data_IF_185465498502
#
_entry.id   IF_185465498502
#
_cell.length_a   1.000
_cell.length_b   1.000
_cell.length_c   1.000
_cell.angle_alpha   90.00
_cell.angle_beta   90.00
_cell.angle_gamma   90.00
#
_symmetry.space_group_name_H-M   'P 1'
#
loop_
_entity.id
_entity.type
_entity.pdbx_description
1 polymer ?
#
# COMPACT_ATOMS: atom_id res chain seq x y z
N UNK A 1 14.03 -3.09 -25.51
CA UNK A 1 14.25 -3.22 -23.88
C UNK A 1 13.10 -4.29 -23.49
N UNK A 2 13.56 -5.24 -22.42
CA UNK A 2 12.35 -5.67 -22.16
C UNK A 2 11.59 -4.57 -21.24
N UNK A 3 10.13 -4.80 -21.44
CA UNK A 3 9.42 -4.37 -20.50
C UNK A 3 9.53 -3.98 -18.76
N UNK A 4 9.81 -2.85 -18.82
CA UNK A 4 10.15 -2.95 -16.61
C UNK A 4 9.05 -3.47 -16.30
N UNK A 5 9.39 -4.65 -15.63
CA UNK A 5 8.08 -4.97 -14.65
C UNK A 5 8.06 -4.89 -13.45
N UNK A 6 8.47 -3.37 -13.16
CA UNK A 6 8.22 -2.47 -12.19
C UNK A 6 7.03 -1.30 -12.30
N UNK A 7 6.52 -1.55 -12.02
CA UNK A 7 4.82 -0.93 -11.64
C UNK A 7 4.57 0.43 -10.74
N UNK A 8 4.33 1.24 -11.09
CA UNK A 8 4.42 2.87 -10.22
C UNK A 8 2.84 3.06 -10.54
N UNK A 9 1.78 2.90 -9.03
CA UNK A 9 1.00 4.12 -9.06
C UNK A 9 0.33 4.78 -7.32
N UNK A 10 -0.33 5.41 -7.25
CA UNK A 10 -1.07 5.87 -6.28
C UNK A 10 -1.88 5.27 -4.99
N UNK A 11 -1.72 5.15 -3.91
CA UNK A 11 -2.50 4.62 -2.49
C UNK A 11 -4.28 5.37 -2.88
N UNK A 12 -4.87 5.29 -3.96
CA UNK A 12 -5.57 6.01 -3.75
C UNK A 12 -6.17 6.79 -5.55
N UNK A 13 -7.95 7.20 -5.21
CA UNK A 13 -7.64 7.99 -6.42
C UNK A 13 -7.09 9.41 -6.61
N UNK A 14 -6.48 9.54 -7.65
CA UNK A 14 -5.41 11.00 -7.92
C UNK A 14 -5.79 11.84 -7.92
N UNK A 15 -5.36 13.04 -7.05
CA UNK A 15 -5.58 14.31 -6.76
C UNK A 15 -5.73 15.38 -7.65
N UNK A 16 -5.14 14.73 -9.04
CA UNK A 16 -5.59 15.57 -10.40
C UNK A 16 -7.39 15.02 -10.61
N UNK A 17 -7.65 13.97 -10.43
CA UNK A 17 -8.68 13.53 -11.16
C UNK A 17 -10.15 14.47 -10.67
N UNK A 18 -10.97 14.43 -11.44
CA UNK A 18 -12.05 15.68 -11.96
C UNK A 18 -12.98 14.85 -11.24
N UNK A 19 -13.68 13.47 -11.48
CA UNK A 19 -14.64 12.52 -11.77
C UNK A 19 -14.62 12.32 -10.47
N UNK A 20 -13.51 12.03 -9.33
CA UNK A 20 -13.38 11.68 -8.33
C UNK A 20 -14.05 10.17 -8.30
N UNK A 21 -14.46 9.18 -9.22
CA UNK A 21 -14.79 7.81 -9.44
C UNK A 21 -13.57 7.12 -9.73
N UNK A 22 -13.67 5.70 -9.28
CA UNK A 22 -12.66 4.59 -9.62
C UNK A 22 -12.63 4.86 -10.86
N UNK A 23 -13.50 4.62 -12.24
CA UNK A 23 -12.83 4.95 -13.43
C UNK A 23 -12.49 5.94 -13.44
N UNK A 24 -12.84 7.19 -13.50
CA UNK A 24 -12.03 8.33 -13.38
C UNK A 24 -10.57 8.36 -12.95
N UNK A 25 -10.60 7.69 -11.55
CA UNK A 25 -9.07 7.41 -11.21
C UNK A 25 -7.97 6.58 -11.87
N UNK A 26 -8.68 5.88 -12.89
CA UNK A 26 -8.21 4.42 -13.20
C UNK A 26 -7.56 5.68 -14.32
N UNK A 27 -8.30 6.11 -15.18
CA UNK A 27 -8.33 6.99 -16.35
C UNK A 27 -7.05 7.70 -16.47
N UNK A 28 -7.16 8.56 -15.21
CA UNK A 28 -6.26 9.47 -14.88
C UNK A 28 -4.82 8.82 -14.61
N UNK A 29 -4.75 7.52 -13.93
CA UNK A 29 -3.45 7.19 -13.40
C UNK A 29 -2.78 6.42 -15.16
N UNK A 30 -3.50 6.00 -15.84
CA UNK A 30 -3.17 5.65 -17.05
C UNK A 30 -2.87 7.34 -17.91
N UNK A 31 -3.69 7.84 -18.09
CA UNK A 31 -2.83 8.83 -18.60
C UNK A 31 -1.86 9.82 -17.82
N UNK A 32 -1.28 9.79 -17.22
CA UNK A 32 -0.03 9.96 -15.96
C UNK A 32 0.87 8.98 -16.59
N UNK A 33 0.80 8.38 -17.31
CA UNK A 33 1.78 7.26 -17.55
C UNK A 33 2.32 6.27 -16.14
N UNK A 34 1.40 5.85 -15.59
CA UNK A 34 1.15 5.19 -13.91
C UNK A 34 0.59 3.88 -14.61
N UNK A 35 1.10 2.99 -14.06
CA UNK A 35 0.34 1.50 -14.55
C UNK A 35 -0.02 0.33 -13.22
N UNK A 36 -0.23 1.12 -11.99
CA UNK A 36 -0.96 0.57 -10.99
C UNK A 36 -1.67 1.44 -9.96
N UNK A 37 -2.96 0.79 -9.25
CA UNK A 37 -3.55 1.82 -8.42
C UNK A 37 -4.13 1.20 -7.59
N UNK A 38 -4.16 1.34 -6.17
CA UNK A 38 -4.71 0.59 -4.52
C UNK A 38 -5.77 1.16 -4.58
N UNK A 39 -6.62 0.44 -4.29
CA UNK A 39 -7.84 1.20 -4.14
C UNK A 39 -8.03 1.00 -2.65
N UNK A 40 -8.59 2.30 -2.21
CA UNK A 40 -8.78 2.29 -0.56
C UNK A 40 -10.14 1.96 -0.35
N UNK A 41 -10.47 0.62 0.19
CA UNK A 41 -11.74 -0.23 0.17
C UNK A 41 -12.18 0.41 2.45
N UNK A 42 -12.51 1.34 2.57
CA UNK A 42 -12.10 2.13 3.53
C UNK A 42 -13.85 1.91 4.36
N UNK A 43 -15.18 2.02 3.62
CA UNK A 43 -16.31 1.90 3.77
C UNK A 43 -16.47 0.38 4.14
N UNK A 44 -17.37 0.01 5.14
CA UNK A 44 -17.95 -1.24 5.09
C UNK A 44 -19.31 -0.90 5.30
N UNK A 45 -20.04 -0.70 5.26
CA UNK A 45 -21.30 -0.33 5.40
C UNK A 45 -22.43 -1.83 4.85
N UNK A 46 -22.56 -2.52 5.42
CA UNK A 46 -23.87 -3.64 5.69
C UNK A 46 -25.40 -3.53 5.81
N UNK A 47 -25.87 -4.10 4.84
CA UNK A 47 -27.66 -4.05 5.13
C UNK A 47 -27.91 -5.29 4.98
N UNK A 48 -29.65 -5.38 5.47
CA UNK A 48 -29.67 -6.60 5.68
C UNK A 48 -31.35 -6.57 5.06
N UNK A 49 -31.95 -7.81 3.80
CA UNK A 49 -33.21 -7.07 3.67
C UNK A 49 -33.96 -8.78 3.32
N UNK A 50 -35.15 -9.04 3.47
CA UNK A 50 -36.10 -9.82 2.75
C UNK A 50 -35.32 -9.55 0.88
N UNK A 51 -35.37 -11.52 0.50
CA UNK A 51 -35.87 -11.10 -0.72
C UNK A 51 -36.83 -10.79 -1.27
N UNK A 52 -36.75 -10.12 -2.07
CA UNK A 52 -38.20 -9.52 -2.98
C UNK A 52 -38.94 -10.59 -3.91
N UNK A 53 -40.07 -10.83 -3.56
CA UNK A 53 -41.07 -11.64 -4.60
C UNK A 53 -40.23 -11.82 -6.48
N UNK A 54 -40.27 -10.76 -6.79
CA UNK A 54 -39.32 -10.55 -8.33
C UNK A 54 -37.73 -11.17 -8.14
N UNK A 55 -36.76 -11.11 -7.42
CA UNK A 55 -35.90 -11.76 -6.71
C UNK A 55 -35.57 -13.43 -7.20
N UNK A 56 -37.04 -13.78 -6.47
CA UNK A 56 -36.84 -15.46 -6.03
C UNK A 56 -36.79 -15.76 -7.54
N UNK A 57 -35.82 -17.43 -7.21
CA UNK A 57 -35.11 -18.11 -8.63
C UNK A 57 -33.76 -17.04 -9.28
N UNK A 58 -34.18 -15.82 -9.02
CA UNK A 58 -32.39 -14.96 -9.49
C UNK A 58 -30.86 -15.73 -8.42
N UNK A 59 -29.78 -15.58 -8.96
CA UNK A 59 -28.84 -15.55 -8.17
C UNK A 59 -28.18 -14.05 -7.71
N UNK A 60 -27.35 -14.14 -6.40
CA UNK A 60 -26.71 -13.18 -6.23
C UNK A 60 -26.06 -11.86 -7.27
N UNK A 61 -25.84 -12.60 -8.08
CA UNK A 61 -24.84 -12.08 -9.16
C UNK A 61 -25.86 -10.86 -10.76
N UNK A 62 -27.26 -11.52 -10.19
CA UNK A 62 -28.16 -10.60 -11.04
C UNK A 62 -29.05 -9.82 -10.30
N UNK A 63 -28.23 -9.68 -8.82
CA UNK A 63 -29.45 -8.50 -8.27
C UNK A 63 -28.46 -6.88 -8.46
N UNK A 64 -29.35 -6.10 -8.86
CA UNK A 64 -28.85 -5.06 -9.76
C UNK A 64 -28.87 -3.83 -8.65
N UNK A 65 -27.81 -2.85 -8.73
CA UNK A 65 -27.52 -2.14 -7.94
C UNK A 65 -27.43 -2.33 -6.27
N UNK A 66 -27.07 -3.66 -6.00
CA UNK A 66 -26.57 -4.14 -4.68
C UNK A 66 -25.86 -4.84 -4.46
N UNK A 67 -24.68 -5.01 -3.89
CA UNK A 67 -23.38 -6.23 -3.92
C UNK A 67 -23.93 -6.71 -2.65
N UNK A 68 -24.50 -8.38 -2.60
CA UNK A 68 -24.96 -9.08 -2.01
C UNK A 68 -23.81 -9.94 -1.67
N UNK A 69 -23.31 -9.81 -0.19
CA UNK A 69 -21.82 -10.30 0.20
C UNK A 69 -22.70 -11.63 0.98
N UNK A 70 -23.71 -11.53 1.54
CA UNK A 70 -24.35 -13.05 1.79
C UNK A 70 -25.35 -13.06 2.00
N UNK A 71 -25.90 -14.47 2.03
CA UNK A 71 -27.02 -14.94 2.10
C UNK A 71 -27.68 -15.71 3.42
N UNK A 72 -28.95 -15.24 3.83
CA UNK A 72 -29.15 -16.58 4.82
C UNK A 72 -30.53 -17.01 4.75
N UNK A 73 -30.59 -18.58 4.88
CA UNK A 73 -31.78 -19.53 4.80
C UNK A 73 -31.95 -20.21 6.17
N UNK A 74 -33.04 -19.26 6.62
CA UNK A 74 -33.45 -19.94 8.10
C UNK A 74 -32.05 -19.58 9.05
N UNK A 75 -31.87 -18.39 9.07
CA UNK A 75 -30.60 -17.51 9.91
C UNK A 75 -29.04 -18.53 9.71
N UNK A 76 -28.84 -19.34 8.54
CA UNK A 76 -27.84 -20.37 8.03
C UNK A 76 -27.11 -19.81 6.82
N UNK A 77 -25.49 -18.85 7.15
CA UNK A 77 -25.02 -18.52 5.76
C UNK A 77 -25.00 -19.74 4.84
N UNK A 78 -25.68 -19.37 3.83
CA UNK A 78 -25.20 -19.97 1.80
C UNK A 78 -23.85 -19.52 1.39
N UNK A 79 -23.48 -19.77 0.86
CA UNK A 79 -22.13 -19.80 -0.04
C UNK A 79 -22.90 -18.65 -1.44
N UNK A 80 -22.75 -17.58 -1.29
CA UNK A 80 -23.10 -16.23 -2.53
C UNK A 80 -22.25 -16.68 -3.61
N UNK A 81 -20.91 -17.75 -3.64
CA UNK A 81 -20.35 -18.33 -5.07
C UNK A 81 -20.91 -19.73 -5.38
N UNK A 82 -21.58 -20.26 -5.39
CA UNK A 82 -22.30 -20.96 -5.84
C UNK A 82 -22.69 -20.93 -6.94
N UNK A 83 -22.14 -21.01 -8.00
CA UNK A 83 -23.05 -20.88 -9.32
C UNK A 83 -24.75 -21.10 -9.63
N UNK A 84 -25.18 -22.24 -9.06
CA UNK A 84 -26.74 -22.69 -9.09
C UNK A 84 -27.67 -21.97 -7.58
N UNK A 85 -26.97 -20.72 -7.42
CA UNK A 85 -27.70 -20.82 -5.82
C UNK A 85 -28.86 -19.83 -6.39
N UNK A 86 -30.12 -20.15 -6.06
CA UNK A 86 -31.00 -19.17 -6.78
C UNK A 86 -31.91 -18.94 -4.94
N UNK A 87 -32.06 -17.51 -5.18
CA UNK A 87 -32.89 -17.11 -3.92
C UNK A 87 -34.36 -17.73 -4.15
N UNK A 88 -34.56 -18.09 -2.59
CA UNK A 88 -35.61 -18.49 -1.71
C UNK A 88 -36.92 -17.58 -1.16
N UNK A 89 -37.85 -18.19 -1.32
CA UNK A 89 -38.80 -16.76 -0.31
C UNK A 89 -38.23 -17.17 1.08
N UNK A 90 -38.18 -15.99 1.79
CA UNK A 90 -38.03 -15.63 3.12
C UNK A 90 -36.34 -16.00 3.39
N UNK A 91 -35.42 -16.44 2.23
CA UNK A 91 -33.83 -15.52 2.33
C UNK A 91 -33.86 -14.23 3.05
N UNK A 92 -32.86 -14.04 3.34
CA UNK A 92 -32.30 -12.52 4.22
C UNK A 92 -30.87 -12.55 3.17
N UNK A 93 -30.95 -11.48 2.39
CA UNK A 93 -29.88 -11.00 1.29
C UNK A 93 -29.16 -10.04 2.31
N UNK A 94 -27.61 -10.46 2.91
CA UNK A 94 -26.72 -8.67 3.32
C UNK A 94 -26.12 -8.77 2.15
N UNK A 95 -26.37 -7.15 2.00
CA UNK A 95 -25.54 -6.44 0.78
C UNK A 95 -24.58 -5.30 1.49
N UNK A 96 -23.55 -5.43 0.69
CA UNK A 96 -22.09 -4.37 0.99
C UNK A 96 -22.40 -2.91 0.15
N UNK A 97 -21.88 -2.05 0.93
CA UNK A 97 -22.38 -0.65 0.63
C UNK A 97 -20.85 -0.51 0.73
N UNK A 98 -19.86 -0.01 -0.41
CA UNK A 98 -18.60 0.46 0.14
C UNK A 98 -18.26 1.67 -0.88
N UNK A 99 -19.16 2.47 -1.63
CA UNK A 99 -18.68 3.33 -2.74
C UNK A 99 -17.60 2.95 -3.62
N UNK A 100 -17.32 1.70 -3.92
CA UNK A 100 -16.12 1.76 -4.87
C UNK A 100 -16.97 1.08 -6.37
N UNK A 101 -18.27 0.84 -6.05
CA UNK A 101 -18.70 -0.12 -6.84
C UNK A 101 -20.41 -0.22 -6.30
N UNK A 102 -21.78 -0.29 -7.27
CA UNK A 102 -22.60 -0.41 -6.56
C UNK A 102 -23.59 -2.24 -6.36
N UNK A 103 -22.92 -2.74 -7.48
CA UNK A 103 -22.95 -4.34 -7.71
C UNK A 103 -22.10 -5.00 -8.58
N UNK A 104 -22.34 -6.31 -8.93
CA UNK A 104 -21.39 -7.21 -9.50
C UNK A 104 -20.68 -6.50 -11.14
N UNK A 105 -21.53 -5.89 -11.36
CA UNK A 105 -21.55 -5.50 -12.86
C UNK A 105 -20.70 -4.10 -13.27
N UNK A 106 -20.96 -3.07 -12.07
CA UNK A 106 -20.46 -2.03 -11.63
C UNK A 106 -18.59 -2.62 -11.42
N UNK A 107 -18.70 -3.23 -10.51
CA UNK A 107 -16.80 -3.73 -10.19
C UNK A 107 -16.25 -4.37 -11.34
N UNK A 108 -16.53 -5.33 -12.11
CA UNK A 108 -16.67 -5.82 -13.29
C UNK A 108 -15.66 -4.91 -14.28
N UNK A 109 -17.14 -3.87 -14.54
CA UNK A 109 -16.91 -2.97 -15.53
C UNK A 109 -15.21 -2.14 -14.79
N UNK A 110 -15.29 -1.70 -14.11
CA UNK A 110 -13.71 -0.87 -13.36
C UNK A 110 -12.81 -1.99 -13.37
N UNK A 111 -13.26 -3.48 -13.37
CA UNK A 111 -11.82 -4.24 -13.48
C UNK A 111 -11.33 -4.12 -15.32
N UNK A 112 -12.42 -4.65 -15.83
CA UNK A 112 -12.39 -4.25 -17.64
C UNK A 112 -11.68 -3.42 -17.67
N UNK A 113 -11.98 -1.95 -17.66
CA UNK A 113 -11.39 -0.66 -17.75
C UNK A 113 -10.11 -1.21 -17.62
N UNK A 114 -9.71 -1.54 -15.83
CA UNK A 114 -8.44 -1.40 -15.51
C UNK A 114 -7.06 -2.47 -16.34
N UNK A 115 -8.02 -3.38 -16.90
CA UNK A 115 -7.48 -4.74 -17.73
C UNK A 115 -6.79 -4.08 -19.22
N UNK A 116 -8.03 -2.74 -19.57
CA UNK A 116 -7.50 -2.72 -21.19
C UNK A 116 -6.72 -1.08 -21.04
N UNK A 117 -6.35 -0.77 -20.00
CA UNK A 117 -5.66 0.29 -19.51
C UNK A 117 -4.17 -0.25 -19.74
N UNK A 118 -3.59 -1.38 -18.82
CA UNK A 118 -2.78 -1.96 -18.59
C UNK A 118 -2.85 -1.24 -17.01
N UNK A 119 -3.55 -0.88 -16.22
CA UNK A 119 -3.32 -0.25 -14.81
C UNK A 119 -3.99 -1.63 -14.11
N UNK A 120 -2.61 -2.35 -13.34
CA UNK A 120 -2.87 -3.35 -12.38
C UNK A 120 -3.83 -2.66 -11.21
N UNK A 121 -4.20 -3.10 -10.45
CA UNK A 121 -5.60 -3.11 -9.15
C UNK A 121 -4.83 -4.13 -7.71
N UNK A 122 -4.68 -3.27 -7.13
CA UNK A 122 -4.84 -3.82 -5.49
C UNK A 122 -5.89 -3.00 -4.98
N UNK A 123 -6.77 -3.36 -3.57
CA UNK A 123 -7.26 -3.14 -2.91
C UNK A 123 -6.57 -3.65 -1.43
N UNK A 124 -6.78 -2.10 -0.82
CA UNK A 124 -6.24 -2.07 0.76
C UNK A 124 -7.74 -2.00 1.63
N UNK A 125 -7.68 -3.57 2.36
CA UNK A 125 -8.39 -3.65 3.51
C UNK A 125 -8.81 -2.08 4.02
N UNK A 126 -9.34 -2.18 5.39
CA UNK A 126 -9.81 -1.00 6.28
C UNK A 126 -8.60 -1.00 7.17
N UNK A 127 -8.64 0.34 7.26
CA UNK A 127 -7.23 0.73 8.13
C UNK A 127 -7.10 0.40 9.73
N UNK A 128 -8.11 0.26 9.86
CA UNK A 128 -9.17 -0.35 11.29
C UNK A 128 -9.10 -1.57 11.68
N UNK A 129 -8.44 -2.08 10.44
CA UNK A 129 -8.26 -4.20 11.05
C UNK A 129 -7.38 -4.32 12.04
N UNK A 130 -8.27 -5.63 13.19
CA UNK A 130 -7.65 -6.14 14.06
C UNK A 130 -7.75 -7.31 14.78
N UNK A 131 -7.22 -7.72 14.50
CA UNK A 131 -7.46 -9.31 14.28
C UNK A 131 -7.20 -9.58 15.72
N UNK A 132 -5.96 -9.28 16.81
CA UNK A 132 -6.16 -9.52 18.05
C UNK A 132 -6.68 -8.97 19.30
N UNK A 133 -7.46 -8.33 18.63
CA UNK A 133 -8.70 -7.25 19.07
C UNK A 133 -9.52 -8.33 20.35
N UNK A 134 -10.89 -7.69 20.65
CA UNK A 134 -11.68 -8.72 21.32
C UNK A 134 -12.17 -9.72 19.96
N UNK A 135 -12.76 -10.69 20.58
CA UNK A 135 -13.82 -11.28 19.54
C UNK A 135 -14.95 -10.63 18.92
N UNK A 136 -15.82 -9.74 19.27
CA UNK A 136 -16.32 -8.85 18.12
C UNK A 136 -15.50 -8.44 17.45
N UNK A 137 -14.44 -7.69 17.36
CA UNK A 137 -13.30 -6.75 16.86
C UNK A 137 -13.23 -7.68 15.77
N UNK A 138 -12.36 -8.76 16.58
CA UNK A 138 -11.28 -9.62 15.38
C UNK A 138 -12.56 -10.80 14.55
N UNK A 139 -13.84 -10.90 14.88
CA UNK A 139 -14.77 -11.67 13.82
C UNK A 139 -15.01 -10.46 12.33
N UNK A 140 -14.89 -9.07 13.28
CA UNK A 140 -15.52 -7.89 11.88
C UNK A 140 -14.23 -7.95 11.26
N UNK A 141 -12.86 -7.93 12.28
CA UNK A 141 -11.67 -7.82 10.41
C UNK A 141 -11.31 -9.39 9.81
N UNK A 142 -11.78 -10.03 10.21
CA UNK A 142 -12.08 -11.25 9.07
C UNK A 142 -13.01 -11.37 8.33
N UNK A 143 -14.18 -10.80 8.75
CA UNK A 143 -15.23 -10.96 7.51
C UNK A 143 -15.16 -9.74 6.71
N UNK A 144 -14.07 -8.50 7.41
CA UNK A 144 -13.80 -7.16 6.19
C UNK A 144 -12.99 -7.76 5.29
N UNK A 145 -12.16 -8.67 5.89
CA UNK A 145 -10.97 -9.48 4.76
C UNK A 145 -11.88 -9.95 3.85
N UNK A 146 -13.16 -10.91 3.97
CA UNK A 146 -13.94 -11.69 3.18
C UNK A 146 -14.55 -10.60 2.26
N UNK A 147 -15.23 -9.62 2.84
CA UNK A 147 -15.85 -8.67 1.66
C UNK A 147 -15.03 -7.84 0.89
N UNK A 148 -13.94 -7.76 1.52
CA UNK A 148 -12.49 -7.03 0.17
C UNK A 148 -12.02 -8.13 -0.79
N UNK A 149 -12.20 -9.37 -0.37
CA UNK A 149 -11.56 -10.75 -1.22
C UNK A 149 -13.01 -10.74 -2.34
N UNK A 150 -14.11 -10.21 -1.90
CA UNK A 150 -15.42 -10.90 -2.69
C UNK A 150 -14.72 -9.16 -4.21
N UNK A 151 -15.12 -8.10 -3.24
CA UNK A 151 -14.89 -6.63 -4.04
C UNK A 151 -13.82 -7.21 -5.41
N UNK A 152 -12.52 -7.69 -4.47
CA UNK A 152 -11.28 -8.09 -5.41
C UNK A 152 -11.70 -8.51 -6.36
N UNK A 153 -11.78 -10.20 -6.27
CA UNK A 153 -12.44 -10.82 -7.35
C UNK A 153 -13.11 -10.00 -8.71
N UNK A 154 -14.17 -9.61 -8.35
CA UNK A 154 -15.00 -8.76 -9.48
C UNK A 154 -14.37 -7.44 -10.06
N UNK A 155 -13.63 -7.00 -9.08
CA UNK A 155 -12.18 -6.19 -9.59
C UNK A 155 -11.46 -6.50 -10.78
N UNK A 156 -10.90 -7.42 -10.83
CA UNK A 156 -9.40 -8.72 -11.02
C UNK A 156 -8.51 -7.78 -10.05
N UNK A 157 -8.53 -7.38 -9.07
CA UNK A 157 -7.88 -6.89 -8.49
C UNK A 157 -6.94 -7.91 -8.12
N UNK A 158 -5.02 -7.99 -7.99
CA UNK A 158 -4.47 -8.68 -7.64
C UNK A 158 -4.14 -9.35 -6.35
N UNK A 159 -4.65 -7.92 -5.72
CA UNK A 159 -4.26 -8.02 -4.01
C UNK A 159 -4.70 -7.71 -3.61
N UNK A 160 -5.17 -8.14 -1.82
CA UNK A 160 -5.71 -7.56 -0.86
C UNK A 160 -5.05 -7.42 -0.11
N UNK A 161 -4.54 -5.78 0.53
CA UNK A 161 -3.56 -5.40 1.55
C UNK A 161 -4.46 -5.31 2.75
N UNK A 162 -3.66 -5.91 4.29
CA UNK A 162 -4.09 -5.43 4.92
C UNK A 162 -3.28 -5.72 5.86
N UNK A 163 -3.32 -4.20 7.36
CA UNK A 163 -3.12 -4.44 8.81
C UNK A 163 -3.31 -5.67 9.54
N UNK A 164 -2.68 -5.77 10.61
CA UNK A 164 -2.94 -6.96 11.58
C UNK A 164 -3.72 -6.90 12.94
N UNK A 165 -3.85 -5.39 13.55
CA UNK A 165 -3.93 -4.73 14.48
C UNK A 165 -2.93 -4.78 15.53
N UNK A 166 -3.25 -4.53 17.19
CA UNK A 166 -2.67 -4.05 17.80
C UNK A 166 -2.06 -5.81 18.58
N UNK A 167 -1.26 -5.46 19.43
CA UNK A 167 -0.48 -6.29 20.29
C UNK A 167 -1.52 -6.79 21.38
N UNK A 168 -2.81 -5.33 21.89
CA UNK A 168 -2.75 -5.19 23.53
C UNK A 168 -1.74 -6.17 24.40
N UNK A 169 -2.62 -6.97 25.08
CA UNK A 169 -2.07 -7.47 26.53
C UNK A 169 -1.22 -8.83 25.95
N UNK A 170 -1.38 -9.00 24.88
CA UNK A 170 -1.16 -10.62 23.86
C UNK A 170 0.45 -10.73 23.89
N UNK A 171 1.15 -11.68 24.41
CA UNK A 171 3.05 -12.17 24.50
C UNK A 171 2.59 -11.94 22.88
N UNK A 172 4.27 -11.46 22.50
CA UNK A 172 4.45 -11.44 20.67
C UNK A 172 4.11 -13.12 20.77
N UNK A 173 4.29 -14.06 21.25
CA UNK A 173 4.37 -15.75 20.24
C UNK A 173 3.17 -15.97 20.20
N UNK A 174 2.13 -15.40 21.34
CA UNK A 174 0.73 -15.56 21.31
C UNK A 174 -0.33 -15.10 20.31
N UNK A 175 0.49 -13.85 20.17
CA UNK A 175 -0.50 -12.49 19.43
C UNK A 175 -0.08 -13.70 17.51
N UNK A 176 0.86 -14.35 17.73
CA UNK A 176 1.69 -14.48 15.99
C UNK A 176 1.01 -15.59 16.02
N UNK A 177 0.81 -16.73 16.90
CA UNK A 177 -0.08 -17.86 16.61
C UNK A 177 -1.89 -17.66 16.61
N UNK A 178 -2.25 -16.59 17.19
CA UNK A 178 -3.87 -15.68 16.63
C UNK A 178 -3.90 -15.69 15.67
N UNK A 179 -2.62 -14.40 14.56
CA UNK A 179 -2.77 -14.36 13.68
C UNK A 179 -2.80 -15.08 12.57
N UNK A 180 -2.22 -16.13 12.80
CA UNK A 180 -1.68 -17.50 12.01
C UNK A 180 -2.85 -18.34 11.88
N UNK A 181 -3.58 -18.76 13.08
CA UNK A 181 -5.22 -19.55 13.09
C UNK A 181 -6.22 -18.23 12.73
N UNK A 182 -6.44 -17.29 12.59
CA UNK A 182 -7.45 -16.66 11.82
C UNK A 182 -6.92 -16.46 10.28
N UNK A 183 -5.86 -15.44 9.74
CA UNK A 183 -5.74 -15.99 8.38
C UNK A 183 -5.76 -17.52 7.50
N UNK A 184 -5.67 -18.47 8.37
CA UNK A 184 -5.67 -19.49 7.89
C UNK A 184 -7.21 -19.94 7.60
N UNK A 185 -7.81 -19.56 8.69
CA UNK A 185 -9.66 -19.11 8.61
C UNK A 185 -10.07 -18.14 7.02
N UNK A 186 -9.55 -17.06 7.04
CA UNK A 186 -9.13 -16.36 5.79
C UNK A 186 -8.58 -16.47 4.40
N UNK A 187 -8.07 -17.69 4.45
CA UNK A 187 -6.79 -18.44 3.65
C UNK A 187 -8.20 -19.37 2.67
N UNK A 188 -8.30 -20.34 3.27
CA UNK A 188 -9.27 -21.39 3.59
C UNK A 188 -10.46 -20.72 3.02
N UNK A 189 -11.65 -20.03 3.06
CA UNK A 189 -12.37 -19.24 2.75
C UNK A 189 -12.06 -18.40 1.43
N UNK A 190 -10.86 -17.92 1.34
CA UNK A 190 -10.87 -17.15 0.01
C UNK A 190 -10.85 -18.89 -0.99
N UNK A 191 -9.66 -19.44 -1.01
CA UNK A 191 -9.75 -21.11 -1.71
C UNK A 191 -11.34 -21.40 -2.17
N UNK A 192 -12.47 -21.52 -1.03
CA UNK A 192 -13.23 -21.93 -1.62
C UNK A 192 -14.61 -21.11 -1.87
N UNK A 193 -14.23 -19.67 -2.49
CA UNK A 193 -15.02 -18.88 -2.92
C UNK A 193 -13.78 -18.66 -4.16
N UNK A 194 -12.98 -19.05 -4.36
CA UNK A 194 -12.24 -19.17 -6.28
C UNK A 194 -11.84 -17.48 -5.92
N UNK A 195 -11.21 -16.86 -4.88
CA UNK A 195 -10.94 -15.55 -4.86
C UNK A 195 -9.15 -15.36 -5.07
N UNK A 196 -9.22 -15.11 -6.51
CA UNK A 196 -7.55 -15.03 -7.33
C UNK A 196 -6.74 -14.22 -6.58
N UNK A 197 -7.06 -12.80 -5.77
CA UNK A 197 -6.16 -11.94 -4.95
C UNK A 197 -5.34 -12.57 -4.06
N UNK A 198 -4.49 -12.46 -3.75
CA UNK A 198 -3.36 -12.76 -2.69
C UNK A 198 -3.93 -11.72 -1.79
N UNK A 199 -3.72 -12.29 -0.72
CA UNK A 199 -3.54 -11.46 0.46
C UNK A 199 -2.26 -11.21 0.97
N UNK A 200 -2.16 -9.63 0.91
CA UNK A 200 -0.94 -8.97 1.09
C UNK A 200 -0.75 -8.41 2.82
N UNK A 201 0.04 -8.77 3.28
CA UNK A 201 0.59 -8.57 5.15
C UNK A 201 1.22 -7.30 4.65
N UNK A 202 0.53 -6.39 5.31
CA UNK A 202 1.44 -4.86 5.32
C UNK A 202 2.07 -4.79 7.05
N UNK A 203 3.48 -4.34 6.41
CA UNK A 203 4.66 -4.50 7.64
C UNK A 203 4.22 -3.02 8.50
N UNK A 204 4.21 -2.82 9.54
CA UNK A 204 3.55 -1.65 10.50
C UNK A 204 4.87 -0.89 10.98
N UNK A 205 4.54 0.42 10.89
CA UNK A 205 5.38 1.46 11.34
C UNK A 205 5.66 1.93 12.90
N UNK A 206 4.69 1.21 13.61
CA UNK A 206 4.14 1.02 15.55
C UNK A 206 4.98 0.32 16.27
N UNK A 207 5.64 0.09 17.22
CA UNK A 207 6.12 -0.93 18.09
C UNK A 207 4.72 -1.52 18.79
N UNK A 208 3.67 -1.04 19.16
CA UNK A 208 2.21 -1.11 19.69
C UNK A 208 1.87 -2.46 18.41
N UNK A 209 1.65 -2.07 17.20
CA UNK A 209 1.31 -3.14 16.22
C UNK A 209 1.91 -4.27 15.81
N UNK A 210 1.36 -5.47 15.50
CA UNK A 210 1.61 -6.59 15.02
C UNK A 210 2.17 -6.23 13.54
N UNK A 211 3.07 -6.46 12.92
CA UNK A 211 3.50 -6.60 11.45
C UNK A 211 5.20 -5.86 11.58
N UNK A 212 6.12 -6.52 12.07
CA UNK A 212 7.40 -6.57 12.01
C UNK A 212 7.78 -7.13 10.59
N UNK A 213 8.92 -6.77 9.80
CA UNK A 213 8.80 -7.98 8.65
C UNK A 213 9.16 -9.07 9.18
N UNK A 214 9.91 -9.66 10.32
CA UNK A 214 10.21 -11.22 10.60
C UNK A 214 8.85 -11.84 11.06
N UNK A 215 8.18 -11.31 11.68
CA UNK A 215 6.67 -11.45 11.84
C UNK A 215 5.80 -11.53 10.87
N UNK A 216 5.59 -10.84 9.77
CA UNK A 216 5.03 -11.03 8.54
C UNK A 216 5.84 -12.30 7.53
N UNK A 217 6.96 -12.30 7.55
CA UNK A 217 7.87 -13.77 6.99
C UNK A 217 7.36 -14.92 7.52
N UNK A 218 7.06 -15.07 9.05
CA UNK A 218 6.63 -16.43 9.43
C UNK A 218 5.46 -16.18 9.36
N UNK A 219 4.67 -15.68 9.26
CA UNK A 219 2.88 -15.64 9.00
C UNK A 219 2.89 -16.43 7.40
N UNK A 220 3.70 -15.47 6.56
CA UNK A 220 3.61 -16.08 5.26
C UNK A 220 3.61 -17.65 4.79
N UNK A 221 4.92 -17.80 5.63
CA UNK A 221 5.62 -19.01 5.32
C UNK A 221 4.80 -20.33 6.16
N UNK A 222 4.18 -19.91 7.23
CA UNK A 222 3.00 -20.91 7.62
C UNK A 222 1.88 -21.14 7.45
N UNK A 223 1.33 -20.20 6.76
CA UNK A 223 -0.30 -19.69 6.30
C UNK A 223 -0.21 -20.54 4.51
N UNK A 224 0.76 -19.72 3.96
CA UNK A 224 0.82 -20.09 2.58
C UNK A 224 0.07 -19.68 1.96
N UNK A 225 0.82 -19.14 0.18
CA UNK A 225 -0.67 -18.33 0.18
C UNK A 225 -1.00 -16.96 0.47
N UNK A 226 -0.21 -16.25 1.64
CA UNK A 226 -0.24 -15.07 1.69
C UNK A 226 1.42 -14.33 1.29
N UNK A 227 1.06 -13.10 1.04
CA UNK A 227 2.50 -11.86 0.56
C UNK A 227 2.97 -11.15 1.66
N UNK A 228 3.93 -10.58 2.13
CA UNK A 228 4.39 -9.71 2.89
C UNK A 228 4.98 -8.31 1.95
N UNK A 229 3.74 -7.20 2.29
CA UNK A 229 3.95 -5.96 2.08
C UNK A 229 4.67 -5.47 2.17
N UNK A 230 6.01 -4.62 1.45
CA UNK A 230 6.84 -3.95 1.92
C UNK A 230 6.84 -2.52 2.35
N UNK A 231 6.44 -2.35 3.30
CA UNK A 231 6.14 -0.72 3.51
C UNK A 231 7.05 -0.52 4.12
N UNK A 232 7.81 0.56 2.75
CA UNK A 232 9.24 0.80 3.53
C UNK A 232 9.26 2.03 4.19
N UNK A 233 8.14 2.81 4.47
CA UNK A 233 7.52 3.95 5.26
C UNK A 233 7.81 3.53 7.10
N UNK A 234 7.38 2.31 6.82
CA UNK A 234 6.78 1.42 8.22
C UNK A 234 7.98 0.73 8.61
N UNK A 235 8.78 -0.15 7.76
CA UNK A 235 9.85 -0.60 8.32
C UNK A 235 10.59 0.19 8.53
N UNK A 236 10.71 1.11 7.99
CA UNK A 236 12.02 2.54 8.05
C UNK A 236 11.86 3.28 9.68
N UNK A 237 10.57 3.45 9.91
CA UNK A 237 10.04 4.25 11.04
C UNK A 237 10.12 3.56 12.58
N UNK A 238 9.78 1.89 12.56
CA UNK A 238 9.73 0.83 13.08
C UNK A 238 10.83 0.57 13.42
N UNK A 239 12.19 0.41 12.82
CA UNK A 239 13.58 -0.12 13.06
C UNK A 239 14.26 1.20 13.47
N UNK A 240 14.33 2.31 13.38
CA UNK A 240 14.52 3.81 13.87
C UNK A 240 15.32 4.47 13.02
N UNK A 241 15.10 4.26 11.46
CA UNK A 241 15.21 5.42 10.42
C UNK A 241 16.89 4.50 9.76
N UNK A 242 16.40 2.94 9.13
CA UNK A 242 17.67 2.51 9.12
C UNK A 242 17.78 2.27 7.46
N UNK A 243 16.90 2.83 6.37
CA UNK A 243 16.65 2.10 4.70
C UNK A 243 16.99 3.74 4.64
N UNK A 244 18.23 3.87 4.61
CA UNK A 244 19.57 5.08 3.70
C UNK A 244 20.21 4.80 2.43
N UNK A 245 20.71 3.19 2.62
CA UNK A 245 21.65 3.20 1.61
C UNK A 245 20.97 2.24 0.66
N UNK A 246 21.45 1.91 -0.47
CA UNK A 246 20.99 0.80 -1.66
C UNK A 246 21.22 -0.61 -0.67
N UNK A 247 22.19 -0.82 0.00
CA UNK A 247 22.28 -1.98 0.97
C UNK A 247 21.62 -1.91 1.98
N UNK A 248 20.73 -1.31 2.50
CA UNK A 248 19.84 -1.48 3.47
C UNK A 248 18.60 -2.18 2.86
N UNK A 249 17.97 -1.49 1.71
CA UNK A 249 17.28 -2.13 0.73
C UNK A 249 17.35 -3.81 0.07
N UNK A 250 18.43 -3.84 0.35
CA UNK A 250 18.85 -5.01 -0.92
C UNK A 250 18.55 -6.51 0.46
N UNK A 251 19.31 -6.12 1.70
CA UNK A 251 18.93 -6.65 2.76
C UNK A 251 17.28 -7.24 3.36
N UNK A 252 16.46 -6.17 2.86
CA UNK A 252 14.96 -6.70 2.85
C UNK A 252 15.02 -7.72 2.00
N UNK A 253 15.15 -7.20 0.87
CA UNK A 253 14.57 -8.38 -0.77
C UNK A 253 15.85 -9.61 -0.30
N UNK A 254 16.99 -9.56 0.09
CA UNK A 254 17.21 -10.83 0.26
C UNK A 254 16.80 -11.73 1.41
N UNK A 255 16.44 -10.88 2.77
CA UNK A 255 15.28 -11.54 3.48
C UNK A 255 14.21 -12.03 2.87
N UNK A 256 13.64 -11.30 2.26
CA UNK A 256 12.01 -12.08 1.30
C UNK A 256 12.29 -13.25 0.98
N UNK A 257 13.18 -13.09 -0.01
CA UNK A 257 13.96 -14.21 -1.00
C UNK A 257 14.39 -15.09 -0.01
N UNK A 258 15.23 -15.44 0.76
CA UNK A 258 15.47 -16.58 1.83
C UNK A 258 14.31 -17.46 2.07
N UNK A 259 12.90 -16.41 2.65
CA UNK A 259 11.85 -16.63 3.35
C UNK A 259 10.99 -17.83 2.70
N UNK A 260 10.76 -16.62 1.24
CA UNK A 260 9.83 -17.05 0.38
C UNK A 260 10.19 -16.80 -1.15
N UNK A 261 9.80 -18.07 -2.03
CA UNK A 261 9.74 -18.18 -2.80
C UNK A 261 8.30 -17.03 -4.01
N UNK A 262 8.71 -15.83 -4.42
CA UNK A 262 7.94 -15.35 -4.89
C UNK A 262 8.31 -14.25 -5.98
N UNK A 263 7.25 -14.57 -6.77
CA UNK A 263 7.96 -14.38 -8.04
C UNK A 263 7.40 -12.68 -8.44
N UNK A 264 6.69 -12.11 -7.91
CA UNK A 264 6.00 -10.78 -7.91
C UNK A 264 6.04 -9.97 -6.08
N UNK A 265 7.09 -9.01 -6.38
CA UNK A 265 6.71 -8.36 -4.96
C UNK A 265 5.63 -6.62 -5.10
N UNK A 266 5.65 -6.51 -3.62
CA UNK A 266 4.51 -5.34 -3.51
C UNK A 266 4.86 -4.48 -2.64
N UNK A 267 5.09 -3.28 -2.91
CA UNK A 267 5.47 -2.37 -1.73
C UNK A 267 4.65 -1.04 -1.36
N UNK A 268 4.64 -0.63 -0.69
CA UNK A 268 4.61 0.75 -0.40
C UNK A 268 5.71 2.22 0.08
N UNK A 269 5.52 3.20 -0.84
CA UNK A 269 6.93 4.10 -0.45
C UNK A 269 5.99 5.60 -0.61
N UNK A 270 6.46 6.21 0.88
CA UNK A 270 6.44 7.16 0.93
C UNK A 270 7.76 8.22 1.45
N UNK A 271 7.56 9.54 2.21
CA UNK A 271 8.63 10.10 3.12
C UNK A 271 7.60 9.88 4.20
N UNK A 272 8.30 9.41 5.61
CA UNK A 272 7.57 9.10 6.83
C UNK A 272 8.86 10.25 7.95
N UNK A 273 7.75 10.79 8.93
CA UNK A 273 8.34 11.77 10.02
C UNK A 273 8.46 10.35 11.14
N UNK A 274 9.37 9.91 12.14
CA UNK A 274 9.21 8.68 12.92
C UNK A 274 10.21 9.25 14.39
N UNK A 275 9.84 8.83 15.45
CA UNK A 275 10.29 8.91 16.85
C UNK A 275 10.31 7.47 17.21
N UNK A 276 11.56 7.42 18.45
CA UNK A 276 11.41 6.19 19.22
C UNK A 276 11.11 4.90 18.70
N UNK A 277 11.63 4.09 17.59
CA UNK A 277 10.72 3.43 16.84
C UNK A 277 9.26 3.42 16.35
N UNK A 278 8.90 4.68 16.13
CA UNK A 278 7.38 4.84 15.92
C UNK A 278 7.21 5.59 14.68
N UNK A 279 6.41 5.32 13.73
CA UNK A 279 5.66 6.50 13.09
C UNK A 279 4.80 7.75 13.53
N UNK A 280 5.10 8.55 13.11
CA UNK A 280 4.27 9.83 13.48
C UNK A 280 3.13 10.19 12.31
N UNK A 281 3.76 10.40 11.21
CA UNK A 281 2.81 10.54 9.88
C UNK A 281 3.80 10.65 8.66
N UNK A 282 2.90 10.05 7.30
CA UNK A 282 3.41 10.13 6.09
C UNK A 282 3.91 11.87 5.66
N UNK A 283 4.49 11.93 4.87
CA UNK A 283 4.99 13.23 3.93
C UNK A 283 5.38 12.55 3.12
N UNK A 284 5.47 13.78 1.93
CA UNK A 284 6.19 13.88 0.64
C UNK A 284 7.49 12.94 0.44
N UNK A 285 7.65 12.03 -0.38
CA UNK A 285 9.13 11.43 -0.54
C UNK A 285 9.98 12.42 -0.36
N UNK A 286 10.12 13.82 -0.56
CA UNK A 286 11.55 14.58 -0.51
C UNK A 286 11.15 15.78 0.42
N UNK A 287 10.52 15.24 1.51
CA UNK A 287 10.57 14.87 3.09
C UNK A 287 10.90 13.92 3.78
N UNK A 288 11.68 14.33 5.13
CA UNK A 288 12.14 13.06 5.61
C UNK A 288 13.80 12.45 5.27
N UNK A 289 14.18 11.99 6.25
CA UNK A 289 15.25 11.06 6.18
C UNK A 289 15.79 9.68 4.95
N UNK A 290 14.59 9.03 4.67
CA UNK A 290 14.16 8.09 3.92
C UNK A 290 14.32 9.09 2.46
N UNK A 291 14.79 8.31 1.62
CA UNK A 291 15.33 8.82 -0.20
C UNK A 291 14.58 7.40 -0.86
N UNK A 292 14.24 7.86 -2.32
CA UNK A 292 13.55 7.04 -3.00
C UNK A 292 15.06 6.38 -3.93
N UNK A 293 16.11 7.54 -3.93
CA UNK A 293 17.57 7.00 -4.91
C UNK A 293 17.86 5.36 -4.45
N UNK A 294 18.14 5.78 -3.26
CA UNK A 294 18.57 4.33 -2.88
C UNK A 294 18.24 2.77 -3.68
N UNK A 295 16.65 2.70 -2.85
CA UNK A 295 15.83 1.98 -3.41
C UNK A 295 16.01 1.94 -5.36
N UNK A 296 16.20 3.25 -5.91
CA UNK A 296 15.76 3.16 -7.56
C UNK A 296 17.18 2.22 -7.93
N UNK A 297 18.57 2.95 -7.05
CA UNK A 297 19.50 1.72 -7.37
C UNK A 297 19.84 0.43 -7.33
N UNK A 298 18.69 -0.19 -6.02
CA UNK A 298 18.67 -1.46 -6.38
C UNK A 298 17.90 -1.89 -7.16
N UNK A 299 16.40 -1.15 -7.78
CA UNK A 299 15.51 -1.65 -8.58
C UNK A 299 16.02 -1.78 -10.12
N UNK A 300 17.26 -0.69 -10.47
CA UNK A 300 17.60 -0.69 -11.34
C UNK A 300 18.82 -1.80 -11.82
N UNK A 301 19.47 -2.01 -10.07
CA UNK A 301 20.66 -3.30 -11.11
C UNK A 301 19.63 -5.10 -10.74
N UNK A 302 18.81 -5.08 -9.96
CA UNK A 302 18.02 -6.56 -9.62
C UNK A 302 16.69 -6.31 -10.56
N UNK A 303 16.17 -5.47 -10.90
CA UNK A 303 15.09 -5.38 -11.82
C UNK A 303 13.63 -6.25 -11.64
N UNK A 304 13.20 -6.30 -10.15
CA UNK A 304 12.59 -7.48 -10.02
C UNK A 304 11.52 -7.55 -10.18
N UNK A 305 10.38 -7.88 -10.71
CA UNK A 305 9.01 -7.94 -10.68
C UNK A 305 7.95 -7.50 -9.50
N UNK A 306 7.81 -5.80 -9.32
CA UNK A 306 7.37 -5.39 -8.09
C UNK A 306 6.64 -4.27 -8.76
N UNK A 307 5.47 -4.25 -7.57
CA UNK A 307 4.24 -2.58 -7.25
C UNK A 307 4.47 -2.01 -6.69
N UNK A 308 4.80 -0.61 -6.90
CA UNK A 308 4.94 0.57 -5.76
C UNK A 308 4.29 1.44 -5.72
N UNK A 309 3.50 1.51 -4.81
CA UNK A 309 2.13 2.49 -4.51
C UNK A 309 2.94 3.69 -3.73
N UNK A 310 2.46 4.74 -3.72
CA UNK A 310 2.66 5.74 -3.16
C UNK A 310 1.45 5.87 -1.95
N UNK A 311 2.27 5.70 -0.78
CA UNK A 311 1.15 6.36 0.07
C UNK A 311 1.58 7.86 0.53
N UNK A 312 2.53 8.79 -0.04
CA UNK A 312 2.80 9.62 0.49
C UNK A 312 1.08 10.49 -0.10
N UNK A 313 1.27 11.69 0.86
CA UNK A 313 0.15 12.94 0.93
C UNK A 313 0.59 13.53 -0.50
N UNK A 314 1.03 13.81 -1.56
CA UNK A 314 1.00 13.77 -2.79
C UNK A 314 0.53 12.84 -3.78
N UNK A 315 0.19 11.06 -3.45
CA UNK A 315 -0.23 10.33 -4.37
C UNK A 315 0.32 10.22 -5.61
N UNK A 316 -0.36 10.87 -6.50
CA UNK A 316 0.31 9.96 -8.16
C UNK A 316 1.63 11.35 -8.15
N UNK A 317 1.53 12.41 -7.50
CA UNK A 317 2.77 13.53 -8.01
C UNK A 317 4.00 12.62 -7.36
N UNK A 318 3.78 12.27 -5.97
CA UNK A 318 4.80 11.17 -6.05
C UNK A 318 5.63 9.61 -6.41
N UNK A 319 4.24 9.21 -6.86
CA UNK A 319 4.02 7.94 -7.93
C UNK A 319 4.70 8.39 -8.78
N UNK A 320 4.61 9.39 -9.71
CA UNK A 320 5.72 9.69 -11.23
C UNK A 320 7.13 10.02 -10.79
N UNK A 321 6.91 11.10 -9.76
CA UNK A 321 8.61 11.37 -9.22
C UNK A 321 9.18 10.14 -8.84
N UNK A 322 8.83 9.03 -8.48
CA UNK A 322 9.39 7.65 -7.84
C UNK A 322 10.04 7.19 -9.35
N UNK A 323 9.15 6.97 -10.29
CA UNK A 323 9.46 6.38 -12.01
C UNK A 323 10.45 7.66 -12.31
N UNK A 324 10.39 9.03 -12.07
CA UNK A 324 11.37 9.49 -13.25
C UNK A 324 12.97 9.33 -12.43
N UNK A 325 13.06 9.33 -11.11
CA UNK A 325 14.10 8.76 -10.18
C UNK A 325 14.71 7.40 -10.96
N UNK A 326 13.78 6.60 -10.74
CA UNK A 326 14.72 5.24 -11.68
C UNK A 326 14.72 5.37 -12.59
N UNK A 327 14.22 6.06 -13.84
CA UNK A 327 14.52 6.29 -15.58
C UNK A 327 15.97 6.89 -15.27
N UNK A 328 16.06 8.29 -14.79
CA UNK A 328 17.57 8.85 -14.29
C UNK A 328 18.34 7.90 -13.99
N UNK A 329 18.35 6.80 -13.17
CA UNK A 329 19.05 5.88 -12.60
C UNK A 329 19.25 4.92 -13.58
N UNK A 330 18.77 4.36 -13.83
CA UNK A 330 18.74 3.23 -15.22
C UNK A 330 19.56 4.00 -16.10
N UNK A 331 19.19 5.31 -16.91
CA UNK A 331 20.27 6.21 -17.95
C UNK A 331 21.08 6.08 -17.20
N UNK A 332 21.90 6.40 -16.05
CA UNK A 332 23.06 6.34 -15.58
C UNK A 332 23.49 5.19 -16.12
N UNK A 333 23.19 4.55 -15.18
CA UNK A 333 23.89 2.89 -15.71
C UNK A 333 24.24 2.65 -16.87
N UNK A 334 23.58 2.97 -17.94
CA UNK A 334 23.56 2.70 -19.45
C UNK A 334 24.67 3.87 -19.80
N UNK A 335 24.39 4.74 -19.41
CA UNK A 335 25.83 5.55 -20.24
C UNK A 335 27.33 5.31 -19.50
N UNK A 336 27.39 4.32 -18.07
CA UNK A 336 28.66 3.94 -17.48
C UNK A 336 29.06 3.17 -18.30
N UNK A 337 27.93 1.63 -18.49
CA UNK A 337 28.31 0.65 -19.32
C UNK A 337 29.06 0.93 -20.72
N UNK A 338 28.09 1.70 -21.33
CA UNK A 338 28.78 2.29 -23.07
C UNK A 338 30.20 2.92 -22.89
N UNK A 339 30.69 3.85 -21.57
CA UNK A 339 31.57 4.47 -21.49
C UNK A 339 32.96 3.61 -21.60
N UNK A 340 32.91 2.02 -20.87
CA UNK A 340 33.49 1.47 -20.16
C UNK A 340 33.67 0.79 -21.71
N UNK A 341 32.71 -0.11 -22.36
CA UNK A 341 33.03 -0.99 -23.43
C UNK A 341 33.99 0.10 -24.24
N UNK A 342 33.26 1.45 -24.86
CA UNK A 342 34.37 2.49 -25.56
C UNK A 342 36.14 2.59 -25.35
N UNK A 343 35.87 2.33 -23.28
CA UNK A 343 37.74 2.26 -23.24
C UNK A 343 38.23 0.50 -23.08
N UNK A 344 37.29 -0.36 -23.09
CA UNK A 344 38.09 -1.76 -23.73
C UNK A 344 38.00 -1.76 -25.09
N UNK A 345 37.15 -0.85 -25.94
CA UNK A 345 37.16 -1.31 -27.46
C UNK A 345 38.60 -0.48 -28.33
N UNK A 346 39.35 0.70 -27.67
CA UNK A 346 39.93 1.57 -27.93
C UNK A 346 41.47 0.83 -28.41
N UNK A 347 41.85 0.55 -29.17
CA UNK A 347 42.95 -0.38 -29.70
C UNK A 347 44.33 0.40 -28.86
N UNK A 348 45.31 -0.31 -28.44
CA UNK A 348 45.72 0.35 -27.58
C UNK A 348 47.11 1.03 -28.94
N UNK A 349 47.07 2.49 -28.23
CA UNK A 349 48.08 2.91 -30.00
C UNK A 349 49.51 2.42 -29.66
N UNK A 350 50.11 1.92 -30.30
CA UNK A 350 51.61 1.33 -29.51
C UNK A 350 52.83 2.28 -29.38
N UNK A 351 53.25 2.52 -28.22
CA UNK A 351 53.94 3.29 -27.87
C UNK A 351 55.02 4.56 -29.38
N UNK A 352 55.03 5.84 -29.21
CA UNK A 352 55.70 6.38 -30.01
C UNK A 352 56.97 6.12 -29.65
N UNK A 353 57.56 5.37 -30.77
CA UNK A 353 59.38 5.61 -31.00
C UNK A 353 59.47 7.00 -30.69
N UNK A 354 60.85 7.10 -29.56
CA UNK A 354 61.24 8.20 -29.25
C UNK A 354 61.92 8.67 -30.55
N UNK A 355 61.26 9.98 -31.02
CA UNK A 355 62.16 10.87 -32.22
C UNK A 355 63.57 11.55 -31.23
N UNK A 356 64.23 11.03 -32.37
CA UNK A 356 65.69 11.18 -32.31
C UNK A 356 66.20 12.45 -32.18
N UNK A 357 67.08 13.40 -31.87
CA UNK A 357 67.02 15.06 -31.25
C UNK A 357 67.82 15.23 -33.17
N UNK A 358 67.46 16.34 -33.64
CA UNK A 358 68.14 16.70 -34.99
C UNK A 358 69.14 16.93 -34.40
N UNK A 359 70.55 16.47 -35.57
CA UNK A 359 71.89 17.31 -35.33
C UNK A 359 71.89 18.37 -35.60
N UNK A 360 72.72 19.28 -34.60
CA UNK A 360 72.82 20.74 -35.36
C UNK A 360 74.11 20.29 -36.41
N UNK A 361 73.24 21.66 -37.17
CA UNK A 361 74.43 22.19 -38.07
C UNK A 361 74.57 23.58 -38.71
N UNK A 362 75.11 24.37 -37.70
CA UNK A 362 75.63 25.34 -37.93
C UNK A 362 75.56 26.99 -38.99
N UNK A 363 74.96 27.64 -38.77
CA UNK A 363 75.64 28.75 -38.93
C UNK A 363 75.30 30.50 -38.73
N UNK A 364 75.83 30.83 -38.23
CA UNK A 364 75.57 32.40 -37.78
C UNK A 364 74.79 33.02 -38.87
N UNK A 365 73.86 34.48 -38.45
CA UNK A 365 73.16 35.09 -39.19
C UNK A 365 72.26 36.12 -38.66
N UNK A 366 72.71 37.25 -38.37
CA UNK A 366 72.15 38.10 -37.85
C UNK A 366 70.92 38.65 -37.52
N UNK A 367 69.99 38.08 -36.69
CA UNK A 367 68.83 39.34 -36.22
C UNK A 367 68.59 40.74 -36.54
N UNK A 368 67.41 41.44 -37.18
CA UNK A 368 67.04 42.91 -36.72
C UNK A 368 65.40 42.44 -35.72
N UNK A 369 65.36 43.08 -35.04
CA UNK A 369 64.05 43.28 -33.92
C UNK A 369 62.73 43.09 -33.93
N UNK A 370 62.41 43.02 -33.75
CA UNK A 370 61.14 42.57 -34.10
C UNK A 370 60.18 44.23 -33.28
N UNK A 371 59.11 44.64 -34.36
CA UNK A 371 58.45 45.97 -33.94
C UNK A 371 57.07 45.28 -33.02
N UNK A 372 57.11 45.57 -31.91
CA UNK A 372 55.38 45.81 -30.99
C UNK A 372 54.56 46.03 -32.34
N UNK A 373 53.48 44.77 -32.13
CA UNK A 373 52.55 44.42 -32.75
C UNK A 373 51.13 44.74 -31.86
N UNK A 374 49.92 45.64 -32.00
CA UNK A 374 49.38 46.19 -31.21
C UNK A 374 48.24 45.07 -30.72
N UNK A 375 47.39 45.08 -29.77
CA UNK A 375 46.18 44.66 -29.39
C UNK A 375 45.34 44.55 -30.40
N UNK A 376 43.98 43.67 -31.01
CA UNK A 376 43.02 43.73 -32.11
C UNK A 376 42.13 44.31 -30.72
N UNK A 377 41.23 45.00 -31.16
CA UNK A 377 40.00 45.97 -30.60
C UNK A 377 39.02 44.90 -30.04
N UNK A 378 37.91 44.91 -28.88
CA UNK A 378 37.07 44.46 -28.66
C UNK A 378 35.98 44.58 -29.29
N UNK A 379 35.31 44.32 -30.28
CA UNK A 379 34.05 44.79 -30.51
C UNK A 379 33.08 44.42 -29.59
N UNK A 380 32.11 45.78 -28.92
CA UNK A 380 30.90 45.69 -28.33
C UNK A 380 30.07 45.17 -29.06
N UNK A 381 29.03 43.63 -28.79
CA UNK A 381 27.63 43.88 -29.56
C UNK A 381 26.83 45.04 -28.71
N UNK A 382 26.08 45.35 -30.25
CA UNK A 382 25.05 46.04 -29.65
C UNK A 382 23.59 45.68 -29.21
N UNK A 383 23.36 46.01 -28.16
CA UNK A 383 21.67 45.44 -27.99
C UNK A 383 20.64 45.96 -28.59
N UNK A 384 19.95 44.88 -29.11
CA UNK A 384 18.65 44.96 -30.16
C UNK A 384 17.24 45.33 -29.01
N UNK A 385 17.21 47.03 -29.39
CA UNK A 385 15.93 47.28 -28.85
C UNK A 385 14.47 46.93 -29.57
N UNK A 386 14.08 46.20 -28.45
CA UNK A 386 12.18 46.43 -28.81
C UNK A 386 11.96 47.29 -29.66
N UNK A 387 10.58 47.33 -30.63
CA UNK A 387 9.82 48.64 -30.99
C UNK A 387 8.79 48.99 -29.94
N UNK A 388 9.04 50.22 -29.95
CA UNK A 388 8.00 51.27 -29.08
C UNK A 388 6.54 51.08 -29.78
N UNK A 389 5.81 51.18 -29.39
CA UNK A 389 4.15 51.36 -29.88
C UNK A 389 3.78 52.90 -29.51
N UNK A 390 3.28 53.30 -30.38
CA UNK A 390 2.82 55.08 -29.93
C UNK A 390 1.74 54.83 -29.14
N UNK A 391 1.58 55.79 -28.17
CA UNK A 391 0.10 56.47 -27.35
C UNK A 391 -0.96 56.78 -28.40
N UNK A 392 -2.33 57.19 -28.56
CA UNK A 392 -3.11 57.95 -28.85
C UNK A 392 -3.78 57.91 -27.57
N UNK A 393 -4.42 58.86 -27.24
CA UNK A 393 -5.10 58.81 -26.06
C UNK A 393 -6.52 59.03 -26.61
N UNK A 394 -7.52 58.98 -26.17
CA UNK A 394 -8.94 59.54 -25.81
C UNK A 394 -9.26 58.47 -24.49
N UNK A 395 -10.62 59.90 -23.95
CA UNK A 395 -10.88 59.39 -22.82
C UNK A 395 -12.05 58.41 -22.68
N UNK A 396 -12.20 57.94 -21.76
CA UNK A 396 -14.14 57.11 -21.30
C UNK A 396 -13.84 56.22 -19.86
N UNK A 397 -14.39 56.86 -18.83
CA UNK A 397 -14.57 56.61 -18.08
C UNK A 397 -14.91 55.11 -17.62
N UNK A 398 -14.30 54.21 -16.86
CA UNK A 398 -14.40 53.09 -16.56
C UNK A 398 -15.17 52.50 -15.74
N UNK A 399 -16.31 52.06 -15.35
CA UNK A 399 -17.19 51.41 -14.24
C UNK A 399 -16.43 50.80 -13.06
N UNK A 400 -16.66 50.98 -12.13
CA UNK A 400 -16.14 50.24 -10.84
C UNK A 400 -16.60 49.48 -10.58
N UNK A 401 -15.99 47.98 -10.60
CA UNK A 401 -16.09 46.82 -10.59
C UNK A 401 -16.15 46.69 -9.01
N UNK A 402 -17.47 46.25 -8.61
CA UNK A 402 -17.85 46.17 -7.89
C UNK A 402 -17.22 44.96 -6.79
N UNK A 403 -16.82 44.56 -5.35
CA UNK A 403 -16.30 43.20 -5.14
C UNK A 403 -17.04 42.63 -4.67
N UNK A 404 -16.66 40.93 -4.85
CA UNK A 404 -17.83 39.86 -4.62
C UNK A 404 -18.32 40.07 -3.25
N UNK A 405 -19.69 39.90 -3.09
CA UNK A 405 -20.59 40.15 -2.00
C UNK A 405 -20.02 38.67 -1.46
N UNK A 406 -19.86 38.51 -0.05
CA UNK A 406 -19.98 37.08 0.60
C UNK A 406 -21.74 36.79 0.46
N UNK A 407 -21.93 35.79 0.46
CA UNK A 407 -23.39 35.01 0.64
C UNK A 407 -23.44 35.32 2.33
N UNK A 408 -24.70 36.18 2.58
CA UNK A 408 -25.33 36.29 3.74
C UNK A 408 -26.23 34.51 4.30
N UNK A 409 -25.94 34.32 5.46
CA UNK A 409 -25.87 33.04 6.63
C UNK A 409 -27.24 32.96 6.30
N UNK A 410 -28.10 32.07 6.12
CA UNK A 410 -29.44 32.10 6.37
C UNK A 410 -30.57 32.43 7.94
N UNK A 411 -31.06 33.18 8.11
CA UNK A 411 -31.73 33.74 9.33
C UNK A 411 -32.07 32.47 10.24
N UNK A 412 -31.98 31.86 11.14
CA UNK A 412 -32.91 30.98 11.75
C UNK A 412 -33.81 31.72 12.12
N UNK A 413 -34.76 30.66 12.25
CA UNK A 413 -36.39 31.01 12.51
C UNK A 413 -36.28 30.22 14.14
N UNK A 414 -36.65 30.75 14.47
CA UNK A 414 -36.67 30.73 15.77
C UNK A 414 -38.16 29.78 16.33
N UNK A 415 -37.23 28.40 16.95
CA UNK A 415 -38.41 27.32 17.63
C UNK A 415 -38.19 27.30 19.05
N UNK A 416 -39.39 27.59 19.64
CA UNK A 416 -39.46 27.55 20.83
C UNK A 416 -39.14 26.19 21.87
N UNK A 417 -38.15 26.48 22.66
CA UNK A 417 -36.98 25.06 23.23
C UNK A 417 -38.17 24.92 24.06
N UNK A 418 -38.66 23.89 24.29
CA UNK A 418 -39.19 22.81 25.06
C UNK A 418 -37.77 22.53 25.75
N UNK A 419 -37.82 22.41 27.52
CA UNK A 419 -36.70 21.95 28.03
C UNK A 419 -36.55 20.35 28.24
N UNK A 420 -35.73 19.97 27.78
CA UNK A 420 -35.54 18.53 27.97
C UNK A 420 -35.31 18.22 29.22
N UNK A 421 -35.87 17.31 30.33
CA UNK A 421 -35.73 16.90 31.10
C UNK A 421 -34.32 16.02 31.65
N UNK A 422 -33.37 16.89 32.83
CA UNK A 422 -32.32 16.39 33.32
C UNK A 422 -32.52 15.00 33.74
N UNK A 423 -30.90 14.22 32.76
CA UNK A 423 -30.65 13.14 33.14
C UNK A 423 -30.32 12.94 35.05
N UNK A 424 -31.36 12.20 35.43
CA UNK A 424 -31.22 11.33 37.27
C UNK A 424 -29.76 10.56 36.89
N UNK A 425 -29.12 11.12 38.19
CA UNK A 425 -27.56 10.28 38.06
C UNK A 425 -28.20 9.39 38.85
N UNK A 426 -27.33 7.83 38.84
CA UNK A 426 -27.03 6.70 39.07
C UNK A 426 -26.95 6.63 40.67
N UNK A 427 -28.12 6.31 41.55
CA UNK A 427 -27.56 6.14 42.98
C UNK A 427 -26.80 5.10 43.22
N UNK A 428 -26.07 5.60 43.93
CA UNK A 428 -25.17 3.97 44.30
C UNK A 428 -25.72 3.23 44.61
N UNK A 429 -24.88 2.10 44.87
CA UNK A 429 -25.52 0.29 45.18
C UNK A 429 -24.92 0.43 46.45
N UNK A 430 -25.99 -0.32 47.70
CA UNK A 430 -25.98 -0.60 48.64
C UNK A 430 -24.80 -1.72 48.80
N UNK A 431 -24.25 -1.31 49.73
CA UNK A 431 -23.31 -2.55 50.42
C UNK A 431 -23.94 -4.32 50.48
N UNK A 432 -23.67 -4.98 49.50
CA UNK A 432 -23.99 -6.35 49.61
C UNK A 432 -23.34 -6.92 50.93
N UNK A 433 -24.14 -7.45 51.65
CA UNK A 433 -23.32 -7.81 52.62
C UNK A 433 -22.27 -9.25 52.88
N UNK A 434 -21.40 -9.73 53.34
CA UNK A 434 -20.71 -10.90 52.98
C UNK A 434 -21.12 -12.45 53.19
N UNK A 435 -20.62 -13.19 52.89
CA UNK A 435 -20.78 -14.55 53.30
C UNK A 435 -20.26 -15.07 54.28
N UNK A 436 -20.62 -15.89 55.16
CA UNK A 436 -20.00 -16.06 56.02
C UNK A 436 -18.56 -16.92 55.99
N UNK A 437 -17.53 -16.88 56.74
CA UNK A 437 -16.03 -17.72 56.26
C UNK A 437 -16.20 -18.42 56.91
N UNK A 438 -15.67 -19.86 56.45
CA UNK A 438 -15.46 -21.53 56.08
C UNK A 438 -14.44 -21.38 57.15
N UNK A 439 -14.22 -21.97 58.08
CA UNK A 439 -12.95 -22.86 59.04
C UNK A 439 -12.11 -23.28 57.88
N UNK A 440 -10.68 -23.25 58.79
CA UNK A 440 -9.80 -23.69 58.21
C UNK A 440 -10.14 -25.94 58.81
N UNK A 441 -9.95 -26.68 58.53
CA UNK A 441 -9.68 -28.23 59.30
C UNK A 441 -7.93 -28.15 59.48
N UNK A 442 -7.52 -28.56 60.72
CA UNK A 442 -5.97 -28.59 61.34
C UNK A 442 -5.39 -30.00 60.50
N UNK A 443 -3.89 -30.17 61.15
CA UNK A 443 -3.81 -31.20 60.05
C UNK A 443 -3.39 -32.55 61.03
N UNK A 444 -3.46 -33.55 60.61
CA UNK A 444 -3.16 -34.93 60.87
C UNK A 444 -3.64 -36.06 60.13
N UNK A 445 -2.23 -37.24 59.59
CA UNK A 445 -2.60 -38.32 59.39
C UNK A 445 -2.00 -38.85 58.28
N UNK A 446 -1.06 -38.91 58.04
CA UNK A 446 0.15 -40.02 57.14
C UNK A 446 -0.42 -41.45 56.90
N UNK A 447 0.00 -42.33 55.88
CA UNK A 447 -0.14 -42.28 54.92
C UNK A 447 -0.16 -43.93 54.34
N UNK A 448 -1.15 -44.67 53.58
CA UNK A 448 -1.37 -45.90 53.18
C UNK A 448 -1.05 -46.34 51.78
N UNK A 449 -0.54 -47.58 51.43
CA UNK A 449 0.56 -47.71 50.05
C UNK A 449 -0.07 -48.50 49.31
N UNK A 450 0.42 -48.25 47.34
CA UNK A 450 0.36 -48.68 46.74
C UNK A 450 -0.58 -49.95 46.47
N UNK A 451 -1.45 -49.87 45.36
CA UNK A 451 -1.18 -51.08 44.60
C UNK A 451 -0.83 -51.00 42.72
N UNK A 452 0.35 -51.49 42.32
CA UNK A 452 0.81 -51.81 40.97
C UNK A 452 -0.70 -52.26 39.99
N UNK A 453 -1.09 -52.05 38.93
CA UNK A 453 -1.75 -52.54 37.68
C UNK A 453 -0.78 -52.88 37.04
N UNK A 454 -0.70 -54.25 36.50
CA UNK A 454 0.35 -54.12 34.85
C UNK A 454 -0.40 -53.84 34.10
N UNK A 455 0.68 -53.60 33.02
CA UNK A 455 0.16 -53.75 31.87
C UNK A 455 0.12 -55.04 30.66
N UNK A 456 -1.05 -54.70 30.08
CA UNK A 456 -1.38 -55.76 29.34
C UNK A 456 -0.32 -55.65 27.62
N UNK A 457 -0.09 -56.82 26.56
CA UNK A 457 0.58 -56.59 25.60
C UNK A 457 0.09 -56.45 24.18
N UNK A 458 1.29 -55.63 23.82
CA UNK A 458 0.68 -54.98 22.11
C UNK A 458 0.67 -56.66 21.23
N UNK A 459 -0.17 -56.88 20.07
CA UNK A 459 -0.73 -57.78 19.27
C UNK A 459 0.55 -57.60 18.08
N UNK A 460 1.24 -58.85 17.68
CA UNK A 460 2.29 -58.74 16.70
C UNK A 460 1.70 -58.53 15.16
N UNK A 461 2.18 -58.24 14.43
CA UNK A 461 1.74 -57.68 12.82
C UNK A 461 1.60 -59.19 11.90
N UNK A 462 0.17 -59.35 11.43
CA UNK A 462 0.90 -60.42 10.12
C UNK A 462 0.91 -59.43 8.68
N UNK A 463 1.87 -61.08 8.50
CA UNK A 463 2.41 -60.97 7.00
C UNK A 463 1.29 -61.19 5.67
N UNK A 464 1.15 -60.77 5.22
CA UNK A 464 0.45 -61.20 3.88
C UNK A 464 0.84 -60.31 2.76
#
# INVERSE_FOLDING_TARGET
>A
MPESMIRFGPGGIPLSCKGRTQRDGIEDVHTLGLNAMEIQFVRVNLFERYVADEEIGQGPLQVANEFVVDVLRGRKPVSVFEPELKFEKGDILKTLNCGIGRDCSDFTEIGEIAADLDVSLSLHAPYYMDLLGTEEIAVRSTDNLRYAGLVARHLGAQMVVTHLGFYHENPKEQALEKVIQKLKEVREWYDRMKIGARIGLEASGKQVIFGSIDELLTVCKRVGGLVPVLSFPHMHARDGGVLKRKEDFREVFDKVRECLKLGTLYSHFSGVEHEGGNELRFTPIKKGDMRFEPLAEFLADENPEITIISDSPLLEHDAMYMKVILERVQLKNEAKVSREEVKVGAPIKPPLKPIAPPKKKGKAGTLPAPKKAGKPPVKKAAGRALPKTPAKASGGKAPKKAAPRKPAAPKAKNIPKKAAPKPKLPSKPKPVSRPPSKQKPSPGSRPVAKKKVQAAPKPKPKKK
#
